data_IF_420675816410
#
_entry.id   IF_420675816410
#
_cell.length_a   1.000
_cell.length_b   1.000
_cell.length_c   1.000
_cell.angle_alpha   90.00
_cell.angle_beta   90.00
_cell.angle_gamma   90.00
#
_symmetry.space_group_name_H-M   'P 1'
#
loop_
_entity.id
_entity.type
_entity.pdbx_description
1 polymer ?
#
# COMPACT_ATOMS: atom_id res chain seq x y z
N UNK A 1 -39.48 -13.16 -14.51
CA UNK A 1 -39.12 -12.99 -15.90
C UNK A 1 -37.54 -12.79 -16.10
N UNK A 2 -36.69 -13.42 -16.51
CA UNK A 2 -34.97 -14.05 -16.25
C UNK A 2 -34.94 -13.89 -17.60
N UNK A 3 -33.86 -12.53 -17.70
CA UNK A 3 -33.70 -12.48 -19.29
C UNK A 3 -32.75 -13.08 -20.35
N UNK A 4 -32.85 -13.52 -21.11
CA UNK A 4 -31.94 -14.54 -21.73
C UNK A 4 -30.34 -13.31 -22.51
N UNK A 5 -29.62 -14.09 -21.79
CA UNK A 5 -28.12 -13.53 -22.49
C UNK A 5 -28.49 -14.20 -24.02
N UNK A 6 -27.77 -13.62 -24.85
CA UNK A 6 -27.91 -13.80 -26.12
C UNK A 6 -25.93 -14.65 -26.29
N UNK A 7 -25.45 -15.36 -26.39
CA UNK A 7 -24.12 -15.56 -27.14
C UNK A 7 -23.86 -15.47 -28.29
N UNK A 8 -23.37 -14.63 -28.49
CA UNK A 8 -23.07 -14.20 -29.96
C UNK A 8 -21.84 -15.41 -30.23
N UNK A 9 -21.86 -16.53 -30.82
CA UNK A 9 -21.00 -17.33 -31.48
C UNK A 9 -20.28 -17.35 -32.31
N UNK A 10 -18.66 -16.51 -32.55
CA UNK A 10 -17.75 -16.40 -33.33
C UNK A 10 -17.41 -17.40 -33.63
N UNK A 11 -18.12 -17.72 -35.27
CA UNK A 11 -17.54 -19.04 -35.90
C UNK A 11 -16.33 -18.66 -36.47
N UNK A 12 -14.84 -19.28 -35.90
CA UNK A 12 -13.64 -18.95 -37.02
C UNK A 12 -13.76 -20.01 -37.55
N UNK A 13 -12.95 -20.52 -38.95
CA UNK A 13 -13.31 -21.67 -39.91
C UNK A 13 -11.70 -21.99 -39.30
N UNK A 14 -11.19 -23.52 -38.84
CA UNK A 14 -10.53 -24.65 -38.99
C UNK A 14 -10.69 -25.53 -39.75
N UNK A 15 -9.53 -26.13 -39.96
CA UNK A 15 -9.62 -27.16 -40.86
C UNK A 15 -9.88 -28.50 -40.38
N UNK A 16 -10.52 -29.20 -41.13
CA UNK A 16 -11.28 -30.42 -40.90
C UNK A 16 -10.37 -31.51 -40.10
N UNK A 17 -10.59 -32.29 -39.28
CA UNK A 17 -9.82 -33.53 -38.89
C UNK A 17 -8.43 -33.74 -37.69
N UNK A 18 -8.28 -33.04 -37.06
CA UNK A 18 -7.83 -33.16 -35.87
C UNK A 18 -8.87 -34.03 -34.52
N UNK A 19 -8.17 -35.10 -33.85
CA UNK A 19 -9.08 -35.29 -33.00
C UNK A 19 -8.83 -34.28 -31.42
N UNK A 20 -9.66 -33.84 -31.44
CA UNK A 20 -10.14 -33.32 -29.84
C UNK A 20 -9.59 -33.64 -28.53
N UNK A 21 -8.06 -33.56 -28.69
CA UNK A 21 -7.68 -33.88 -27.03
C UNK A 21 -8.22 -32.88 -26.18
N UNK A 22 -9.07 -33.62 -24.84
CA UNK A 22 -9.47 -33.44 -24.03
C UNK A 22 -7.86 -33.18 -22.85
N UNK A 23 -7.23 -32.55 -22.70
CA UNK A 23 -5.94 -31.95 -21.95
C UNK A 23 -7.06 -31.68 -20.77
N UNK A 24 -6.63 -32.34 -19.46
CA UNK A 24 -7.45 -32.38 -18.82
C UNK A 24 -6.64 -30.34 -18.03
N UNK A 25 -7.33 -29.51 -17.70
CA UNK A 25 -7.26 -28.01 -17.31
C UNK A 25 -6.47 -28.45 -16.01
N UNK A 26 -4.93 -28.37 -15.97
CA UNK A 26 -4.54 -28.18 -14.53
C UNK A 26 -5.73 -27.26 -13.60
N UNK A 27 -5.97 -28.18 -12.50
CA UNK A 27 -6.79 -27.84 -11.55
C UNK A 27 -5.80 -26.46 -10.91
N UNK A 28 -5.96 -25.19 -11.09
CA UNK A 28 -4.81 -24.63 -10.46
C UNK A 28 -5.84 -24.05 -9.14
N UNK A 29 -4.29 -24.84 -8.01
CA UNK A 29 -4.88 -24.61 -6.85
C UNK A 29 -4.89 -23.50 -6.26
N UNK A 30 -6.23 -23.36 -5.29
CA UNK A 30 -6.48 -22.01 -4.58
C UNK A 30 -5.44 -21.86 -4.13
N UNK A 31 -4.94 -21.42 -3.74
CA UNK A 31 -3.70 -20.74 -3.20
C UNK A 31 -4.22 -19.72 -2.12
N UNK A 32 -4.88 -20.29 -1.20
CA UNK A 32 -5.62 -19.30 0.08
C UNK A 32 -5.06 -18.15 -0.22
N UNK A 33 -5.59 -17.32 -0.43
CA UNK A 33 -5.08 -16.07 -0.05
C UNK A 33 -5.34 -15.99 1.42
N UNK A 34 -4.38 -16.04 2.55
CA UNK A 34 -4.33 -15.76 4.05
C UNK A 34 -4.12 -14.37 3.65
N UNK A 35 -5.77 -13.86 3.43
CA UNK A 35 -5.31 -12.25 4.18
C UNK A 35 -4.86 -11.64 4.92
N UNK A 36 -4.00 -10.48 4.63
CA UNK A 36 -3.27 -11.40 6.17
C UNK A 36 -3.75 -10.12 7.06
N UNK A 37 -4.60 -10.70 7.88
CA UNK A 37 -6.02 -10.28 9.01
C UNK A 37 -5.28 -9.14 9.93
N UNK A 38 -5.42 -7.90 10.55
CA UNK A 38 -4.40 -7.01 11.05
C UNK A 38 -3.14 -6.23 10.82
N UNK A 39 -3.16 -6.35 9.22
CA UNK A 39 -2.07 -5.48 8.81
C UNK A 39 -2.55 -3.77 8.92
N UNK A 40 -1.93 -3.00 9.30
CA UNK A 40 -2.16 -1.38 8.96
C UNK A 40 -1.85 -0.96 8.12
N UNK A 41 -2.56 -0.66 6.77
CA UNK A 41 -2.89 0.13 5.73
C UNK A 41 -2.88 1.49 6.21
N UNK A 42 -1.61 2.62 5.74
CA UNK A 42 -1.61 4.09 5.43
C UNK A 42 -1.90 4.20 4.14
N UNK A 43 -3.12 5.13 4.17
CA UNK A 43 -3.38 5.69 2.39
C UNK A 43 -2.35 7.14 2.60
N UNK A 44 -2.08 8.12 1.61
CA UNK A 44 -1.90 9.51 1.79
C UNK A 44 -1.97 9.75 0.41
N UNK A 45 -2.90 10.60 0.37
CA UNK A 45 -3.09 11.48 -1.16
C UNK A 45 -2.56 13.27 -1.12
N UNK A 46 -1.87 13.32 -2.22
CA UNK A 46 -0.89 14.67 -2.38
C UNK A 46 -1.75 15.84 -3.51
N UNK A 47 -1.96 16.78 -3.00
CA UNK A 47 -2.17 17.84 -4.14
C UNK A 47 -0.67 19.02 -4.05
N UNK A 48 -0.19 19.21 -4.91
CA UNK A 48 1.21 19.88 -4.89
C UNK A 48 0.50 21.27 -4.98
N UNK A 49 1.19 22.41 -4.63
CA UNK A 49 1.91 24.00 -4.73
C UNK A 49 1.29 24.16 -6.22
N UNK A 50 0.74 25.09 -6.83
CA UNK A 50 1.01 25.24 -8.22
C UNK A 50 2.77 25.87 -8.70
N UNK A 51 2.95 26.03 -7.38
CA UNK A 51 4.68 26.36 -8.07
C UNK A 51 5.43 25.44 -8.07
N UNK A 52 4.92 24.12 -7.61
CA UNK A 52 5.99 23.28 -7.38
C UNK A 52 6.35 22.50 -8.96
N UNK A 53 7.29 22.09 -9.47
CA UNK A 53 7.93 21.69 -10.64
C UNK A 53 7.65 20.30 -10.54
N UNK A 54 7.69 19.25 -12.06
CA UNK A 54 7.47 18.20 -12.12
C UNK A 54 9.05 17.05 -11.49
N UNK A 55 9.76 17.88 -12.02
CA UNK A 55 11.20 17.39 -11.11
C UNK A 55 11.07 16.81 -9.48
N UNK A 56 10.42 18.52 -9.34
CA UNK A 56 10.59 18.26 -7.25
C UNK A 56 8.84 17.02 -7.18
N UNK A 57 8.12 17.48 -7.78
CA UNK A 57 6.84 15.92 -7.90
C UNK A 57 7.65 14.59 -7.76
N UNK A 58 8.67 14.54 -8.89
CA UNK A 58 9.21 13.12 -9.22
C UNK A 58 9.99 12.60 -7.78
N UNK A 59 10.93 13.84 -6.99
CA UNK A 59 11.80 13.44 -6.13
C UNK A 59 10.79 13.39 -4.68
N UNK A 60 10.10 14.14 -4.66
CA UNK A 60 8.81 13.92 -3.70
C UNK A 60 8.27 12.24 -3.62
N UNK A 61 8.17 12.08 -4.82
CA UNK A 61 7.07 10.86 -5.17
C UNK A 61 8.75 9.40 -4.65
N UNK A 62 9.67 9.83 -5.44
CA UNK A 62 10.76 8.80 -5.38
C UNK A 62 11.36 8.71 -4.24
N UNK A 63 11.14 10.10 -3.15
CA UNK A 63 11.52 10.07 -1.54
C UNK A 63 10.68 8.89 -1.10
N UNK A 64 9.41 9.33 -1.15
CA UNK A 64 8.46 8.54 -0.46
C UNK A 64 8.49 7.38 -0.51
N UNK A 65 8.65 6.69 -1.92
CA UNK A 65 8.77 5.18 -1.96
C UNK A 65 10.59 4.41 -1.16
N UNK A 66 11.06 5.70 -1.25
CA UNK A 66 12.57 5.04 -0.43
C UNK A 66 12.19 4.90 1.21
N UNK A 67 11.20 5.65 1.30
CA UNK A 67 11.05 5.10 2.79
C UNK A 67 10.79 3.99 3.66
N UNK A 68 10.16 2.78 2.62
CA UNK A 68 10.12 1.74 2.97
C UNK A 68 11.67 1.05 3.20
N UNK A 69 12.74 1.90 2.38
CA UNK A 69 14.41 1.49 2.62
C UNK A 69 15.05 2.22 3.69
N UNK A 70 13.97 3.40 3.83
CA UNK A 70 15.10 4.17 5.42
C UNK A 70 14.37 4.04 6.55
N UNK A 71 13.27 3.73 7.00
CA UNK A 71 12.34 3.72 8.05
C UNK A 71 13.12 2.47 8.80
N UNK A 72 13.29 2.37 9.93
CA UNK A 72 14.07 1.73 11.18
C UNK A 72 13.25 2.04 12.18
N UNK A 73 12.77 1.07 12.90
CA UNK A 73 12.74 0.24 14.31
C UNK A 73 13.89 0.71 15.25
N UNK A 74 13.40 1.64 15.93
CA UNK A 74 14.96 1.68 16.88
C UNK A 74 15.07 0.32 17.83
N UNK A 75 16.58 0.03 18.38
CA UNK A 75 16.52 -1.14 19.19
C UNK A 75 15.47 -1.21 20.44
N UNK A 76 15.52 -2.06 21.14
CA UNK A 76 14.52 -2.48 22.05
C UNK A 76 13.08 -1.93 21.83
N UNK A 77 12.55 -1.59 20.66
CA UNK A 77 11.55 -1.15 19.87
C UNK A 77 10.03 -1.37 21.09
N UNK A 78 10.37 -3.16 21.04
CA UNK A 78 9.11 -3.95 21.65
C UNK A 78 9.56 -4.01 23.62
N UNK A 79 10.14 -3.76 24.35
CA UNK A 79 10.26 -3.86 25.17
C UNK A 79 9.59 -3.51 26.25
N UNK A 80 8.87 -2.61 25.85
CA UNK A 80 7.64 -2.63 26.97
C UNK A 80 6.38 -3.50 26.65
N UNK A 81 6.26 -3.70 25.75
CA UNK A 81 5.07 -5.08 25.37
C UNK A 81 5.51 -5.81 25.76
N UNK A 82 6.60 -6.74 26.55
CA UNK A 82 7.16 -8.23 26.73
C UNK A 82 6.63 -8.43 28.36
N UNK A 83 5.89 -8.01 29.01
CA UNK A 83 5.54 -8.05 30.21
C UNK A 83 4.50 -9.57 30.62
N UNK A 84 3.47 -9.70 29.58
CA UNK A 84 3.08 -11.29 29.66
C UNK A 84 3.06 -11.49 28.17
N UNK A 85 3.80 -12.68 28.10
CA UNK A 85 3.85 -14.17 27.36
C UNK A 85 5.07 -14.91 27.48
N UNK A 86 5.25 -15.91 28.40
CA UNK A 86 5.58 -16.88 28.04
C UNK A 86 4.96 -17.30 26.69
N UNK A 87 5.97 -17.75 25.87
CA UNK A 87 6.11 -18.11 24.33
C UNK A 87 5.49 -17.76 23.33
N UNK A 88 6.23 -16.69 23.09
CA UNK A 88 6.45 -15.74 21.29
C UNK A 88 7.98 -16.04 20.82
N UNK A 89 7.06 -17.73 19.87
CA UNK A 89 7.92 -17.17 18.12
C UNK A 89 6.97 -17.89 17.47
N UNK A 90 6.12 -16.55 17.49
CA UNK A 90 5.29 -16.60 16.25
C UNK A 90 6.00 -16.27 14.69
N UNK A 91 5.98 -17.26 13.94
CA UNK A 91 6.66 -17.40 12.95
C UNK A 91 6.48 -16.29 12.05
N UNK A 92 7.31 -15.52 11.82
CA UNK A 92 7.86 -14.47 11.11
C UNK A 92 8.15 -14.96 9.48
N UNK A 93 7.98 -14.75 7.99
CA UNK A 93 8.83 -15.11 7.31
C UNK A 93 10.63 -15.35 7.54
N UNK A 94 11.02 -16.26 6.86
CA UNK A 94 13.01 -16.41 7.67
C UNK A 94 13.10 -15.31 7.80
N UNK A 95 14.11 -14.95 9.00
CA UNK A 95 15.69 -14.66 9.36
C UNK A 95 15.87 -13.16 9.57
N UNK A 96 14.98 -12.28 10.09
CA UNK A 96 15.14 -10.78 10.32
C UNK A 96 14.92 -10.27 11.65
N UNK A 97 15.38 -9.84 12.96
CA UNK A 97 15.00 -9.55 13.93
C UNK A 97 14.58 -8.21 13.45
N UNK A 98 12.81 -8.10 14.14
CA UNK A 98 12.40 -7.11 13.85
C UNK A 98 12.61 -5.64 14.47
N UNK A 99 14.00 -5.42 15.62
CA UNK A 99 13.90 -4.63 16.39
C UNK A 99 15.07 -4.29 16.03
N UNK A 100 15.56 -3.09 15.64
CA UNK A 100 16.77 -2.22 14.71
C UNK A 100 16.75 -2.64 13.37
N UNK A 101 15.15 -3.24 12.96
CA UNK A 101 14.92 -3.81 11.85
C UNK A 101 14.19 -2.89 10.97
N UNK A 102 13.75 -3.09 9.45
CA UNK A 102 12.76 -2.52 8.64
C UNK A 102 11.44 -2.77 9.04
N UNK A 103 10.29 -2.11 8.64
CA UNK A 103 9.25 -2.55 9.66
C UNK A 103 7.94 -1.96 8.42
N UNK A 104 7.95 -0.79 7.62
CA UNK A 104 7.09 -1.17 6.42
C UNK A 104 7.11 -2.33 5.77
N UNK A 105 5.84 -3.06 5.63
CA UNK A 105 6.05 -4.33 5.19
C UNK A 105 5.67 -3.89 3.14
N UNK A 106 4.91 -2.86 2.97
CA UNK A 106 5.06 -2.65 1.59
C UNK A 106 4.98 -1.24 1.20
N UNK A 107 5.44 -0.45 0.38
CA UNK A 107 5.42 0.57 0.09
C UNK A 107 4.97 0.60 -1.34
N UNK A 108 4.27 1.08 -1.70
CA UNK A 108 3.48 1.44 -3.35
C UNK A 108 3.37 2.90 -3.29
N UNK A 109 2.85 3.46 -4.89
CA UNK A 109 2.29 4.55 -5.05
C UNK A 109 2.30 5.39 -6.56
N UNK A 110 2.22 6.19 -7.09
CA UNK A 110 2.19 7.26 -7.90
C UNK A 110 0.85 8.02 -8.05
N UNK A 111 1.20 8.56 -9.88
CA UNK A 111 0.53 9.85 -10.11
C UNK A 111 -1.34 8.81 -10.38
N UNK A 112 -1.96 9.98 -10.16
CA UNK A 112 -3.30 9.32 -10.93
C UNK A 112 -3.29 9.50 -12.17
N UNK A 113 -4.21 8.64 -12.63
CA UNK A 113 -4.23 8.44 -14.08
C UNK A 113 -5.93 7.85 -14.47
N UNK A 114 -7.04 7.94 -13.20
CA UNK A 114 -7.66 7.47 -13.29
C UNK A 114 -8.61 8.53 -14.70
N UNK A 115 -9.56 8.32 -15.18
CA UNK A 115 -10.43 8.71 -16.39
C UNK A 115 -12.04 9.70 -15.71
N UNK A 116 -12.14 9.22 -14.46
CA UNK A 116 -13.19 9.01 -13.67
C UNK A 116 -13.39 10.73 -13.56
N UNK A 117 -12.91 11.23 -13.10
CA UNK A 117 -12.77 12.68 -12.47
C UNK A 117 -13.41 12.83 -10.99
N UNK A 118 -13.13 11.87 -10.25
CA UNK A 118 -13.33 12.02 -8.80
C UNK A 118 -12.32 11.96 -8.18
N UNK A 119 -11.46 12.47 -8.78
CA UNK A 119 -9.74 12.60 -7.71
C UNK A 119 -9.84 13.84 -6.57
N UNK A 120 -10.68 15.00 -6.79
CA UNK A 120 -11.10 15.82 -5.83
C UNK A 120 -9.56 16.73 -6.07
N UNK A 121 -9.15 16.81 -7.21
CA UNK A 121 -7.80 17.36 -7.00
C UNK A 121 -6.37 16.97 -6.48
N UNK A 122 -6.55 15.68 -5.78
CA UNK A 122 -5.33 14.59 -5.60
C UNK A 122 -4.80 14.36 -7.01
N UNK A 123 -3.49 14.57 -6.87
CA UNK A 123 -2.52 14.08 -7.68
C UNK A 123 -1.30 12.62 -7.77
N UNK A 124 -1.31 12.39 -6.56
CA UNK A 124 -0.56 11.32 -6.06
C UNK A 124 -0.94 10.68 -4.93
N UNK A 125 -0.90 9.74 -4.83
CA UNK A 125 -1.24 8.23 -4.07
C UNK A 125 0.02 7.35 -3.56
N UNK A 126 0.04 7.41 -2.40
CA UNK A 126 0.80 6.26 -1.66
C UNK A 126 0.37 5.53 -1.08
N UNK A 127 0.91 4.02 -0.64
CA UNK A 127 -0.04 3.29 0.25
C UNK A 127 1.18 2.23 1.07
N UNK A 128 1.55 2.65 2.37
CA UNK A 128 2.03 1.75 3.23
C UNK A 128 0.80 0.44 3.56
N UNK A 129 2.23 -0.24 4.18
CA UNK A 129 1.31 -1.33 4.82
C UNK A 129 2.30 -1.68 6.22
N UNK A 130 1.80 -1.43 7.52
CA UNK A 130 2.45 -1.52 9.05
C UNK A 130 2.21 -2.84 9.27
N UNK A 131 2.61 -3.82 9.95
CA UNK A 131 2.10 -5.10 10.94
C UNK A 131 1.23 -4.49 11.96
N UNK A 132 0.86 -3.91 12.50
CA UNK A 132 0.31 -3.66 13.50
C UNK A 132 0.26 -1.50 13.82
N UNK A 133 -0.45 -1.50 14.91
CA UNK A 133 -0.96 0.51 15.31
C UNK A 133 0.79 1.17 15.58
N UNK A 134 1.28 -0.10 16.83
CA UNK A 134 2.03 0.55 17.30
C UNK A 134 3.65 1.37 16.29
N UNK A 135 3.75 0.27 15.39
CA UNK A 135 4.67 0.78 14.37
C UNK A 135 4.50 2.01 13.12
N UNK A 136 2.89 1.65 12.88
CA UNK A 136 2.24 3.14 12.26
C UNK A 136 2.30 4.49 12.99
N UNK A 137 2.05 4.18 13.98
CA UNK A 137 2.52 5.41 15.41
C UNK A 137 3.96 5.67 15.27
N UNK A 138 4.43 4.70 15.43
CA UNK A 138 5.89 5.32 15.27
C UNK A 138 6.36 6.03 14.19
N UNK A 139 6.38 5.10 12.85
CA UNK A 139 6.36 6.25 11.59
C UNK A 139 5.96 7.26 11.66
N UNK A 140 4.71 7.45 11.65
CA UNK A 140 4.26 9.24 11.99
C UNK A 140 4.76 9.82 13.02
N UNK A 141 5.01 9.61 14.30
CA UNK A 141 5.31 10.16 15.28
C UNK A 141 6.73 10.71 15.40
N UNK A 142 8.02 9.46 15.25
CA UNK A 142 8.98 9.79 15.93
C UNK A 142 10.07 9.28 15.15
N UNK A 143 9.65 7.77 13.88
CA UNK A 143 10.76 7.65 12.57
C UNK A 143 11.71 8.97 12.30
N UNK A 144 12.66 9.08 12.08
CA UNK A 144 13.74 10.13 11.79
C UNK A 144 13.67 10.41 10.51
N UNK A 145 13.51 9.14 9.20
CA UNK A 145 13.46 9.19 7.82
C UNK A 145 11.89 10.00 7.41
N UNK A 146 10.95 9.56 7.97
CA UNK A 146 9.65 10.00 7.61
C UNK A 146 9.73 11.66 8.33
N UNK A 147 10.47 11.76 9.74
CA UNK A 147 10.40 13.28 9.62
C UNK A 147 11.19 13.82 8.99
N UNK A 148 12.51 13.78 8.44
CA UNK A 148 12.70 14.21 7.61
C UNK A 148 12.45 14.29 6.55
N UNK A 149 11.64 13.63 5.64
CA UNK A 149 10.41 13.68 4.31
C UNK A 149 9.30 14.43 4.54
N UNK A 150 9.02 14.74 6.00
CA UNK A 150 7.69 15.90 5.86
C UNK A 150 8.27 17.11 6.02
N UNK A 151 9.30 17.24 7.19
CA UNK A 151 10.02 18.62 6.84
C UNK A 151 10.28 18.76 5.21
N UNK A 152 11.03 17.93 3.74
CA UNK A 152 11.29 18.06 2.49
C UNK A 152 10.41 18.34 1.66
N UNK A 153 8.93 18.22 2.48
CA UNK A 153 7.19 18.59 2.01
C UNK A 153 7.42 19.86 2.28
N UNK A 154 7.50 20.41 2.98
CA UNK A 154 7.45 22.03 3.76
C UNK A 154 6.70 22.98 2.93
N UNK A 155 5.76 23.77 2.82
CA UNK A 155 5.46 24.61 1.48
C UNK A 155 5.67 24.00 0.11
N UNK A 156 4.96 22.55 -0.25
CA UNK A 156 5.08 21.95 -1.47
C UNK A 156 3.97 21.47 -1.51
N UNK A 157 3.02 21.56 -0.46
CA UNK A 157 1.54 20.97 -0.58
C UNK A 157 0.62 22.16 -1.08
N UNK A 158 -0.77 22.14 -1.61
CA UNK A 158 -1.34 22.79 -1.34
C UNK A 158 -1.63 23.49 -0.13
N UNK A 159 -2.06 24.22 -0.10
CA UNK A 159 -2.64 25.43 1.59
C UNK A 159 -3.56 26.45 1.04
N UNK A 160 -4.88 26.32 2.09
CA UNK A 160 -5.64 27.36 1.84
C UNK A 160 -6.08 28.60 2.81
N UNK A 161 -4.52 28.23 3.71
CA UNK A 161 -4.59 29.10 4.87
C UNK A 161 -5.67 28.36 5.90
N UNK A 162 -6.28 27.34 5.81
CA UNK A 162 -6.66 27.19 7.22
C UNK A 162 -5.74 25.47 7.65
N UNK A 163 -5.45 24.70 6.91
CA UNK A 163 -4.57 23.86 7.06
C UNK A 163 -3.54 23.23 5.87
N UNK A 164 -3.20 21.77 5.90
CA UNK A 164 -2.92 21.26 4.89
C UNK A 164 -3.93 20.19 3.83
N UNK A 165 -4.86 21.49 2.93
CA UNK A 165 -5.83 20.62 1.87
C UNK A 165 -5.29 20.20 1.15
N UNK A 166 -3.90 20.13 0.79
CA UNK A 166 -3.68 18.99 0.15
C UNK A 166 -2.94 17.97 0.33
N UNK A 167 -3.61 17.38 1.35
CA UNK A 167 -3.44 16.23 1.92
C UNK A 167 -4.32 15.55 2.73
N UNK A 168 -4.55 14.37 1.82
CA UNK A 168 -5.79 13.31 2.82
C UNK A 168 -5.31 11.88 2.84
N UNK A 169 -5.13 11.73 4.01
CA UNK A 169 -4.67 10.43 4.97
C UNK A 169 -5.89 9.62 5.20
N UNK A 170 -5.60 8.05 5.28
CA UNK A 170 -6.64 7.45 5.88
C UNK A 170 -5.92 5.75 6.24
N UNK A 171 -6.10 5.79 7.67
CA UNK A 171 -5.77 4.00 7.80
C UNK A 171 -6.92 3.42 7.90
N UNK A 172 -6.56 2.15 7.78
CA UNK A 172 -7.67 0.82 7.91
C UNK A 172 -6.68 -0.23 8.85
N UNK A 173 -7.28 -1.02 9.50
CA UNK A 173 -6.84 -2.55 9.89
C UNK A 173 -7.70 -3.47 8.84
N UNK A 174 -6.70 -4.71 8.79
CA UNK A 174 -7.20 -5.42 7.48
C UNK A 174 -8.17 -5.98 8.36
N UNK A 175 -9.59 -6.39 7.73
CA UNK A 175 -10.45 -7.06 8.24
C UNK A 175 -11.28 -6.50 9.33
N UNK A 176 -11.35 -5.36 9.66
CA UNK A 176 -11.92 -4.71 10.68
C UNK A 176 -12.74 -3.67 9.59
N UNK A 177 -14.19 -3.64 9.86
CA UNK A 177 -15.02 -2.90 9.79
C UNK A 177 -15.84 -1.97 10.46
N UNK A 178 -16.00 -2.10 11.45
CA UNK A 178 -16.90 -1.55 12.70
C UNK A 178 -15.91 -1.26 13.87
#
# INVERSE_FOLDING_TARGET
MWGALHMMTIKLPGPAGSPFFLLPLPLCPIKHNVYPMGLITHIVSFTYAPTVSSSEKHLIASSFLALKERCVLPRNFYADTQAESDEAKTVGVEGETLDGGRYIVECSGGCNNSPEGFSRGFEHTFILTFRNKQERDYYLDRDPAHQAFKEMLGGKLADDGKGLIGVWVFDFEAGVFE
#
